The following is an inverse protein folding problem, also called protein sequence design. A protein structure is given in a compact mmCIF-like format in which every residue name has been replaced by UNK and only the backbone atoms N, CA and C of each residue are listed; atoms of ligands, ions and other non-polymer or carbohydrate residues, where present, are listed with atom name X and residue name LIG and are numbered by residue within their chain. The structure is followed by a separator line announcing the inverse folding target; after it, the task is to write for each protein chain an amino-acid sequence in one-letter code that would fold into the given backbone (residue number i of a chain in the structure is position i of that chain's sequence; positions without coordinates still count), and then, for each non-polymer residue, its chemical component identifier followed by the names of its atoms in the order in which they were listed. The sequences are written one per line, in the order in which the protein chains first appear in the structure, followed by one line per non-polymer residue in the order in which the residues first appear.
data_IF_888390067397
#
_entry.id   IF_888390067397
#
_cell.length_a   1.000
_cell.length_b   1.000
_cell.length_c   1.000
_cell.angle_alpha   90.00
_cell.angle_beta   90.00
_cell.angle_gamma   90.00
#
_symmetry.space_group_name_H-M   'P 1'
#
loop_
_entity.id
_entity.type
_entity.pdbx_description
1 polymer ?
#
# COMPACT_ATOMS: atom_id res chain seq x y z
N UNK A 1 -27.23 23.99 -63.89
CA UNK A 1 -26.82 23.81 -62.59
C UNK A 1 -26.06 25.05 -61.52
N UNK A 2 -26.17 26.10 -61.48
CA UNK A 2 -25.27 26.80 -60.82
C UNK A 2 -25.02 26.82 -59.65
N UNK A 3 -23.53 26.08 -59.18
CA UNK A 3 -22.40 26.52 -58.46
C UNK A 3 -22.63 27.14 -57.28
N UNK A 4 -23.47 27.10 -56.49
CA UNK A 4 -23.41 28.47 -55.70
C UNK A 4 -21.60 28.09 -54.92
N UNK A 5 -20.95 29.86 -55.66
CA UNK A 5 -19.65 29.98 -54.81
C UNK A 5 -19.42 30.29 -54.00
N UNK A 6 -18.99 29.90 -52.77
CA UNK A 6 -18.39 30.49 -51.10
C UNK A 6 -17.93 31.43 -51.40
N UNK A 7 -17.64 32.05 -50.15
CA UNK A 7 -17.15 33.49 -50.10
C UNK A 7 -15.85 32.87 -49.56
N UNK A 8 -14.77 33.40 -49.80
CA UNK A 8 -13.30 32.70 -50.00
C UNK A 8 -12.89 33.01 -48.31
N UNK A 9 -12.88 31.85 -48.19
CA UNK A 9 -11.93 31.82 -46.29
C UNK A 9 -11.07 32.65 -46.18
N UNK A 10 -10.64 33.29 -45.78
CA UNK A 10 -9.62 34.24 -45.16
C UNK A 10 -8.73 33.87 -44.60
N UNK A 11 -7.09 33.91 -45.42
CA UNK A 11 -6.23 33.05 -44.01
C UNK A 11 -6.09 33.45 -42.65
N UNK A 12 -6.63 34.35 -42.54
CA UNK A 12 -6.88 34.79 -40.91
C UNK A 12 -7.83 34.28 -40.36
N UNK A 13 -8.89 33.40 -40.67
CA UNK A 13 -10.09 32.82 -40.19
C UNK A 13 -9.40 31.44 -39.83
N UNK A 14 -8.67 31.17 -41.28
CA UNK A 14 -8.45 29.99 -41.15
C UNK A 14 -6.63 29.52 -39.74
N UNK A 15 -6.24 30.38 -39.90
CA UNK A 15 -4.89 30.41 -38.25
C UNK A 15 -5.59 30.83 -37.14
N UNK A 16 -6.98 31.22 -36.90
CA UNK A 16 -7.55 31.65 -35.83
C UNK A 16 -8.48 30.67 -35.83
N UNK A 17 -9.05 29.86 -36.23
CA UNK A 17 -9.52 28.36 -36.12
C UNK A 17 -8.77 27.50 -35.97
N UNK A 18 -7.51 27.46 -36.76
CA UNK A 18 -6.36 26.13 -36.13
C UNK A 18 -5.68 26.61 -34.62
N UNK A 19 -5.63 27.59 -34.35
CA UNK A 19 -5.36 27.89 -33.04
C UNK A 19 -6.24 27.79 -31.74
N UNK A 20 -7.43 27.96 -32.20
CA UNK A 20 -8.22 27.73 -31.59
C UNK A 20 -8.46 25.81 -31.23
N UNK A 21 -8.46 25.22 -32.38
CA UNK A 21 -8.08 23.75 -32.15
C UNK A 21 -7.22 23.23 -31.76
N UNK A 22 -6.16 23.83 -32.07
CA UNK A 22 -4.95 23.51 -31.18
C UNK A 22 -4.76 23.89 -29.61
N UNK A 23 -5.42 24.67 -29.17
CA UNK A 23 -5.76 24.98 -27.61
C UNK A 23 -6.38 24.12 -26.83
N UNK A 24 -7.58 24.25 -27.88
CA UNK A 24 -8.82 22.77 -26.39
C UNK A 24 -8.44 21.18 -27.09
N UNK A 25 -7.45 21.12 -27.93
CA UNK A 25 -7.04 19.28 -28.22
C UNK A 25 -5.92 19.65 -27.13
N UNK A 26 -5.09 20.30 -27.05
CA UNK A 26 -4.34 20.40 -25.93
C UNK A 26 -4.87 20.25 -24.33
N UNK A 27 -6.05 21.05 -23.92
CA UNK A 27 -6.67 20.99 -23.15
C UNK A 27 -7.31 20.10 -22.73
N UNK A 28 -7.54 19.33 -23.41
CA UNK A 28 -8.51 17.80 -23.67
C UNK A 28 -7.65 16.74 -23.51
N UNK A 29 -6.50 16.81 -24.00
CA UNK A 29 -5.05 15.91 -23.29
C UNK A 29 -4.91 16.17 -22.38
N UNK A 30 -4.26 17.38 -21.42
CA UNK A 30 -3.61 17.28 -20.40
C UNK A 30 -4.76 16.87 -19.45
N UNK A 31 -6.30 17.22 -19.45
CA UNK A 31 -7.31 16.70 -18.32
C UNK A 31 -6.92 15.07 -18.55
N UNK A 32 -7.09 14.72 -19.77
CA UNK A 32 -7.41 13.27 -19.68
C UNK A 32 -6.09 12.52 -19.44
N UNK A 33 -4.83 13.11 -19.71
CA UNK A 33 -3.60 12.76 -18.71
C UNK A 33 -3.58 12.52 -17.17
N UNK A 34 -4.09 13.88 -17.20
CA UNK A 34 -3.92 14.50 -15.57
C UNK A 34 -5.05 13.25 -14.49
N UNK A 35 -6.34 12.69 -15.38
CA UNK A 35 -7.29 12.18 -14.48
C UNK A 35 -6.27 10.58 -14.88
N UNK A 36 -5.79 9.98 -15.59
CA UNK A 36 -5.36 8.81 -15.32
C UNK A 36 -4.14 8.60 -14.45
N UNK A 37 -3.27 9.68 -14.17
CA UNK A 37 -2.59 9.84 -12.93
C UNK A 37 -2.93 9.55 -11.78
N UNK A 38 -4.14 10.84 -11.94
CA UNK A 38 -4.99 10.51 -10.39
C UNK A 38 -5.01 9.38 -9.76
N UNK A 39 -6.14 8.72 -10.95
CA UNK A 39 -6.67 6.68 -11.72
C UNK A 39 -5.41 6.32 -10.51
N UNK A 40 -4.47 6.18 -10.95
CA UNK A 40 -3.56 5.25 -10.75
C UNK A 40 -2.94 5.56 -9.59
N UNK A 41 -2.69 6.88 -9.28
CA UNK A 41 -2.43 7.26 -7.32
C UNK A 41 -3.34 6.87 -6.63
N UNK A 42 -4.59 7.16 -6.83
CA UNK A 42 -5.81 6.28 -6.08
C UNK A 42 -5.64 4.80 -5.79
N UNK A 43 -5.41 3.83 -6.77
CA UNK A 43 -5.75 2.75 -6.65
C UNK A 43 -4.39 2.25 -6.23
N UNK A 44 -3.12 3.16 -6.02
CA UNK A 44 -2.20 2.40 -5.21
C UNK A 44 -2.08 2.48 -3.66
N UNK A 45 -3.03 4.02 -3.41
CA UNK A 45 -3.19 4.27 -2.21
C UNK A 45 -4.14 3.23 -1.62
N UNK A 46 -5.58 2.85 -2.37
CA UNK A 46 -6.07 1.99 -1.71
C UNK A 46 -6.02 0.99 -1.48
N UNK A 47 -4.81 0.48 -2.84
CA UNK A 47 -4.30 -1.04 -2.20
C UNK A 47 -3.54 -0.96 -1.06
N UNK A 48 -2.92 0.20 -0.71
CA UNK A 48 -1.97 0.29 0.18
C UNK A 48 -2.29 0.37 1.78
N UNK A 49 -3.73 1.00 1.56
CA UNK A 49 -4.63 1.07 2.94
C UNK A 49 -5.32 -0.49 3.40
N UNK A 50 -5.20 -0.72 2.52
CA UNK A 50 -6.11 -2.79 1.95
C UNK A 50 -4.81 -3.35 2.58
N UNK A 51 -3.30 -3.18 2.56
CA UNK A 51 -2.65 -4.32 2.79
C UNK A 51 -2.43 -3.94 4.45
N UNK A 52 -2.46 -2.68 4.85
CA UNK A 52 -2.17 -2.18 6.13
C UNK A 52 -3.16 -2.59 7.23
N UNK A 53 -4.43 -2.98 6.82
CA UNK A 53 -5.29 -3.21 7.31
C UNK A 53 -5.75 -4.89 7.49
N UNK A 54 -5.34 -5.63 6.47
CA UNK A 54 -4.87 -6.28 6.75
C UNK A 54 -3.91 -7.45 7.45
N UNK A 55 -3.09 -6.46 7.59
CA UNK A 55 -1.95 -6.74 8.05
C UNK A 55 -2.13 -6.28 9.85
N UNK A 56 -3.16 -5.68 10.01
CA UNK A 56 -3.66 -5.55 11.61
C UNK A 56 -4.51 -6.48 11.82
N UNK A 57 -5.40 -6.62 11.20
CA UNK A 57 -6.52 -7.65 11.19
C UNK A 57 -6.12 -9.07 11.76
N UNK A 58 -4.49 -9.61 11.01
CA UNK A 58 -3.82 -10.61 10.85
C UNK A 58 -3.15 -10.35 12.95
N UNK A 59 -2.76 -9.46 12.78
CA UNK A 59 -1.83 -9.32 13.86
C UNK A 59 -2.44 -8.97 15.55
N UNK A 60 -3.72 -8.84 15.25
CA UNK A 60 -5.00 -8.70 16.27
C UNK A 60 -5.09 -9.84 16.46
N UNK A 61 -5.25 -11.02 15.27
CA UNK A 61 -5.78 -12.51 16.23
C UNK A 61 -4.41 -13.07 16.98
N UNK A 62 -3.08 -12.96 16.54
CA UNK A 62 -1.76 -13.00 17.51
C UNK A 62 -2.16 -12.51 18.95
N UNK A 63 -3.04 -11.65 19.37
CA UNK A 63 -3.34 -11.11 20.59
C UNK A 63 -4.06 -11.59 21.00
N UNK A 64 -3.12 -12.64 21.77
CA UNK A 64 -4.22 -13.71 22.80
C UNK A 64 -4.33 -13.01 24.07
N UNK A 65 -6.04 -12.80 24.70
CA UNK A 65 -6.10 -12.51 26.23
C UNK A 65 -5.19 -13.65 26.71
N UNK A 66 -4.89 -15.02 26.48
CA UNK A 66 -4.10 -15.77 27.44
C UNK A 66 -2.60 -16.26 26.82
N UNK A 67 -1.74 -15.55 27.63
CA UNK A 67 -0.32 -15.43 27.10
C UNK A 67 0.23 -17.65 27.43
N UNK A 68 -0.78 -18.14 28.31
CA UNK A 68 -0.74 -20.00 28.18
C UNK A 68 -0.55 -20.54 27.14
N UNK A 69 -1.64 -19.88 25.95
CA UNK A 69 -2.19 -20.23 24.57
C UNK A 69 -1.27 -21.19 23.75
N UNK A 70 -0.76 -22.41 23.37
CA UNK A 70 0.16 -22.45 23.40
C UNK A 70 -0.17 -22.40 21.78
N UNK A 71 -1.06 -22.44 21.04
CA UNK A 71 -1.49 -21.73 19.63
C UNK A 71 -0.80 -20.31 19.53
N UNK A 72 -0.92 -19.23 20.16
CA UNK A 72 -0.40 -18.01 20.24
C UNK A 72 0.80 -17.73 20.84
N UNK A 73 1.64 -18.28 21.79
CA UNK A 73 2.22 -18.22 22.54
C UNK A 73 3.88 -18.28 21.81
N UNK A 74 4.50 -17.49 22.34
CA UNK A 74 6.35 -17.49 21.82
C UNK A 74 6.85 -19.17 21.20
N UNK A 75 6.55 -20.03 21.93
CA UNK A 75 7.37 -21.41 22.66
C UNK A 75 6.20 -22.71 21.72
N UNK A 76 5.27 -22.02 21.02
CA UNK A 76 4.28 -23.16 20.17
C UNK A 76 4.72 -24.13 19.67
N UNK A 77 5.22 -24.75 19.91
CA UNK A 77 5.60 -26.40 19.22
C UNK A 77 5.56 -26.46 17.58
N UNK A 78 4.01 -25.79 17.77
CA UNK A 78 2.84 -25.84 16.30
C UNK A 78 3.01 -25.30 14.99
N UNK A 79 4.04 -23.85 15.81
CA UNK A 79 4.57 -22.77 14.93
C UNK A 79 3.69 -21.51 14.57
N UNK A 80 2.49 -21.66 15.06
CA UNK A 80 0.95 -21.15 15.01
C UNK A 80 1.37 -19.33 15.37
N UNK A 81 2.03 -19.57 16.83
CA UNK A 81 1.98 -17.67 16.58
C UNK A 81 3.17 -17.30 15.78
N UNK A 82 3.64 -17.84 14.47
CA UNK A 82 4.65 -17.68 13.42
C UNK A 82 3.46 -17.07 12.20
N UNK A 83 3.27 -15.59 11.92
CA UNK A 83 3.02 -14.98 10.49
C UNK A 83 3.57 -15.27 9.33
N UNK A 84 2.94 -16.62 8.48
CA UNK A 84 3.50 -16.70 7.11
C UNK A 84 4.13 -15.78 5.84
N UNK A 85 3.21 -14.50 6.22
CA UNK A 85 3.43 -13.84 5.61
C UNK A 85 5.17 -12.96 5.57
N UNK A 86 5.80 -12.85 7.02
CA UNK A 86 6.84 -12.63 8.26
C UNK A 86 8.15 -13.28 7.54
N UNK A 87 8.95 -13.13 6.50
CA UNK A 87 10.21 -14.17 6.38
C UNK A 87 11.55 -14.24 7.39
N UNK A 88 11.13 -13.08 8.61
CA UNK A 88 11.96 -13.66 10.15
C UNK A 88 12.03 -14.89 10.48
N UNK A 89 10.94 -15.77 10.48
CA UNK A 89 10.64 -17.02 11.36
C UNK A 89 9.96 -16.95 12.79
N UNK A 90 10.38 -15.30 13.22
CA UNK A 90 10.30 -15.06 14.52
C UNK A 90 8.75 -15.46 14.60
N UNK A 91 8.30 -15.48 16.31
CA UNK A 91 7.01 -15.16 16.65
C UNK A 91 6.38 -13.69 16.15
N UNK A 92 5.09 -13.69 15.93
CA UNK A 92 4.78 -12.33 14.75
C UNK A 92 4.49 -11.11 15.77
N UNK A 93 4.75 -11.30 17.41
CA UNK A 93 4.72 -9.90 18.07
C UNK A 93 5.80 -9.81 18.85
N UNK A 94 6.93 -10.54 18.49
CA UNK A 94 8.01 -10.62 19.31
C UNK A 94 8.94 -9.28 18.86
N UNK A 95 9.84 -8.32 19.75
CA UNK A 95 10.31 -7.29 19.81
C UNK A 95 11.24 -7.03 18.65
N UNK A 96 11.26 -6.40 17.72
CA UNK A 96 12.27 -6.02 16.55
C UNK A 96 11.29 -5.78 15.44
N UNK A 97 11.95 -5.48 14.35
CA UNK A 97 11.65 -5.76 12.70
C UNK A 97 11.17 -7.23 12.18
N UNK A 98 9.94 -6.95 11.13
CA UNK A 98 9.31 -8.09 11.10
C UNK A 98 8.94 -7.86 9.44
N UNK A 99 9.67 -8.54 8.40
CA UNK A 99 9.35 -8.20 7.04
C UNK A 99 8.35 -9.23 6.38
N UNK A 100 7.25 -8.49 5.97
CA UNK A 100 5.96 -8.85 5.32
C UNK A 100 5.32 -8.34 3.42
N UNK A 101 6.71 -7.93 2.86
CA UNK A 101 7.15 -7.75 1.46
C UNK A 101 6.04 -8.61 0.67
N UNK A 102 5.90 -10.31 1.05
CA UNK A 102 5.01 -11.15 0.49
C UNK A 102 3.83 -10.31 0.47
N UNK A 103 2.67 -9.53 1.28
CA UNK A 103 1.53 -9.48 1.17
C UNK A 103 1.66 -7.99 0.12
N UNK A 104 2.55 -7.34 -0.59
CA UNK A 104 2.73 -6.20 -1.20
C UNK A 104 3.34 -6.12 -2.41
N UNK A 105 4.06 -7.52 -2.96
CA UNK A 105 4.71 -8.01 -3.89
C UNK A 105 3.94 -9.11 -4.66
N UNK A 106 2.52 -9.35 -4.59
CA UNK A 106 1.85 -10.11 -4.84
C UNK A 106 1.58 -9.42 -6.45
N UNK A 107 2.09 -10.66 -7.79
CA UNK A 107 2.02 -10.62 -8.63
C UNK A 107 0.91 -10.06 -9.32
N UNK A 108 0.84 -8.79 -9.94
CA UNK A 108 -0.52 -8.01 -10.52
C UNK A 108 -1.01 -7.12 -9.73
N UNK A 109 -0.36 -7.15 -8.18
CA UNK A 109 -0.38 -5.87 -7.63
C UNK A 109 -0.22 -4.46 -8.10
N UNK A 110 -1.22 -3.63 -8.09
CA UNK A 110 -0.87 -1.92 -8.68
C UNK A 110 0.54 -1.29 -7.56
N UNK A 111 0.80 -2.11 -6.63
CA UNK A 111 2.17 -1.83 -5.71
C UNK A 111 3.33 -1.79 -6.00
N UNK A 112 3.39 -2.93 -6.94
CA UNK A 112 4.83 -3.31 -7.54
C UNK A 112 4.52 -3.44 -9.01
N UNK A 113 4.27 -2.48 -9.44
CA UNK A 113 4.42 -2.69 -11.43
C UNK A 113 5.63 -3.22 -11.94
N UNK A 114 5.27 -3.69 -13.25
CA UNK A 114 6.87 -4.02 -13.57
C UNK A 114 7.95 -3.29 -14.27
N UNK A 115 8.92 -3.67 -14.03
CA UNK A 115 9.98 -2.42 -14.15
C UNK A 115 10.34 -1.35 -13.31
N UNK A 116 9.64 -1.48 -12.06
CA UNK A 116 9.75 -0.38 -11.08
C UNK A 116 10.73 -1.07 -9.67
N UNK A 117 11.24 -0.37 -8.34
CA UNK A 117 11.53 -1.18 -7.64
C UNK A 117 9.97 -2.07 -7.06
N UNK A 118 10.16 -3.37 -6.21
CA UNK A 118 8.66 -4.05 -5.82
C UNK A 118 8.78 -3.04 -4.62
N UNK A 119 7.19 -2.77 -4.15
CA UNK A 119 6.89 -2.20 -2.86
C UNK A 119 7.83 -2.86 -1.70
N UNK A 120 8.07 -2.21 -0.37
CA UNK A 120 8.34 -3.07 0.74
C UNK A 120 7.38 -2.89 1.66
N UNK A 121 7.29 -4.17 2.89
CA UNK A 121 6.49 -3.87 3.77
C UNK A 121 6.78 -4.48 5.11
N UNK A 122 6.96 -3.61 6.33
CA UNK A 122 7.46 -4.19 7.53
C UNK A 122 6.45 -3.51 8.38
N UNK A 123 6.85 -4.16 9.90
CA UNK A 123 6.09 -3.75 11.04
C UNK A 123 7.34 -3.54 11.93
N UNK A 124 7.50 -2.62 12.57
CA UNK A 124 8.20 -2.81 13.92
C UNK A 124 7.35 -2.71 15.19
N UNK A 125 7.73 -4.24 16.19
CA UNK A 125 6.75 -4.37 17.48
C UNK A 125 8.16 -3.68 18.69
N UNK A 126 7.35 -3.31 19.67
CA UNK A 126 8.18 -2.47 20.88
C UNK A 126 7.11 -2.96 22.21
N UNK A 127 7.90 -3.41 22.84
CA UNK A 127 6.92 -3.89 24.26
C UNK A 127 7.23 -3.06 25.23
N UNK A 128 5.95 -2.60 25.74
CA UNK A 128 5.93 -1.71 26.98
C UNK A 128 5.56 -2.20 28.29
N UNK A 129 5.63 -1.58 28.91
CA UNK A 129 5.23 -2.60 30.33
C UNK A 129 3.50 -2.22 30.66
N UNK A 130 2.78 -3.31 30.56
CA UNK A 130 1.26 -2.91 30.83
C UNK A 130 1.27 -2.49 32.07
N UNK A 131 0.42 -1.45 32.88
CA UNK A 131 0.32 -0.89 34.19
C UNK A 131 0.59 -2.05 35.25
N UNK A 132 -0.02 -3.70 35.07
CA UNK A 132 0.19 -4.27 36.11
C UNK A 132 0.45 -5.63 36.06
N UNK A 133 1.26 -6.03 35.02
CA UNK A 133 1.41 -7.03 34.17
C UNK A 133 2.83 -6.69 34.00
N UNK A 134 3.71 -7.32 34.56
CA UNK A 134 5.44 -7.61 33.99
C UNK A 134 5.67 -7.73 32.98
N UNK A 135 6.85 -7.17 32.15
CA UNK A 135 7.61 -7.62 30.58
C UNK A 135 7.42 -9.17 30.27
N UNK A 136 7.34 -10.33 31.57
CA UNK A 136 8.60 -11.51 31.12
C UNK A 136 9.82 -11.21 30.86
N UNK A 137 10.01 -12.65 30.40
CA UNK A 137 11.47 -12.88 29.91
C UNK A 137 11.65 -12.36 28.76
N UNK A 138 12.77 -11.34 28.44
CA UNK A 138 13.07 -11.33 26.67
C UNK A 138 13.23 -12.27 26.25
N UNK A 139 13.46 -12.37 25.11
CA UNK A 139 13.57 -11.34 23.80
C UNK A 139 11.81 -11.19 23.58
N UNK A 140 10.88 -12.33 23.60
CA UNK A 140 9.72 -12.07 23.67
C UNK A 140 8.19 -11.40 24.33
N UNK A 141 9.05 -11.40 25.28
CA UNK A 141 8.41 -10.35 26.38
C UNK A 141 6.63 -11.10 26.39
N UNK A 142 6.48 -12.04 26.67
CA UNK A 142 4.88 -12.54 26.52
C UNK A 142 3.94 -12.23 27.33
N UNK A 143 4.25 -11.51 28.41
CA UNK A 143 3.31 -10.27 29.65
C UNK A 143 2.87 -8.77 29.08
N UNK A 144 4.13 -8.50 27.93
CA UNK A 144 4.30 -6.70 27.56
C UNK A 144 2.72 -6.54 26.63
N UNK A 145 2.62 -5.47 26.75
CA UNK A 145 2.00 -4.77 25.67
C UNK A 145 2.61 -4.38 24.45
N UNK A 146 1.92 -5.01 23.58
CA UNK A 146 2.74 -4.77 22.34
C UNK A 146 2.50 -3.26 21.38
N UNK A 147 3.29 -2.99 21.05
CA UNK A 147 2.94 -1.55 19.95
C UNK A 147 3.67 -1.57 18.74
N UNK A 148 2.73 -1.95 17.86
CA UNK A 148 2.60 -2.39 16.53
C UNK A 148 2.96 -1.07 15.34
N UNK A 149 4.44 -0.79 14.78
CA UNK A 149 4.71 0.58 14.02
C UNK A 149 4.34 -0.17 12.49
N UNK A 150 3.61 0.19 11.41
CA UNK A 150 3.80 -0.08 9.78
C UNK A 150 4.11 0.48 9.50
N UNK A 151 5.60 0.48 8.51
CA UNK A 151 5.55 0.76 7.21
C UNK A 151 5.50 0.17 6.13
N UNK A 152 5.16 0.80 4.78
CA UNK A 152 4.72 0.88 3.73
C UNK A 152 5.65 1.95 2.83
N UNK A 153 6.81 1.33 2.30
CA UNK A 153 7.82 2.03 1.06
C UNK A 153 7.07 1.79 -0.25
N UNK A 154 6.72 2.46 -0.33
CA UNK A 154 6.30 2.25 -2.55
C UNK A 154 6.76 3.36 -3.30
N UNK A 155 6.36 3.18 -5.03
CA UNK A 155 6.65 4.27 -5.57
C UNK A 155 5.34 5.02 -5.91
N UNK A 156 5.34 5.94 -6.28
CA UNK A 156 4.74 6.80 -7.16
C UNK A 156 4.23 6.41 -8.39
#
# INVERSE_FOLDING_TARGET
MKARMRPGQSLIEVTMATMIAAITTTAVFSVVLSSFVSDARADKRDAAAMAVRHAQEVLKSFVSVDPYNPLYAPTSALGTGRWQADTSGAWALRDGRHWINSLVQQPGSPLSPAGVPAATMFYDVQSYQCAWFGTGAGPDFPMACKRVTFRLDYTD
#
